data_IF_138776225853
#
_entry.id   IF_138776225853
#
_cell.length_a   1.000
_cell.length_b   1.000
_cell.length_c   1.000
_cell.angle_alpha   90.00
_cell.angle_beta   90.00
_cell.angle_gamma   90.00
#
_symmetry.space_group_name_H-M   'P 1'
#
loop_
_entity.id
_entity.type
_entity.pdbx_description
1 polymer ?
#
# COMPACT_ATOMS: atom_id res chain seq x y z
N UNK A 1 -13.55 2.08 -25.51
CA UNK A 1 -12.64 2.55 -24.52
C UNK A 1 -13.53 2.64 -23.26
N UNK A 2 -12.92 2.14 -21.99
CA UNK A 2 -13.62 2.01 -21.18
C UNK A 2 -13.76 3.14 -20.25
N UNK A 3 -14.94 3.80 -20.28
CA UNK A 3 -15.71 4.96 -19.28
C UNK A 3 -15.09 5.24 -18.18
N UNK A 4 -14.24 5.53 -17.56
CA UNK A 4 -13.85 5.89 -16.15
C UNK A 4 -14.70 6.23 -15.15
N UNK A 5 -15.28 5.12 -14.58
CA UNK A 5 -16.12 5.96 -12.99
C UNK A 5 -15.92 7.30 -12.51
N UNK A 6 -16.89 8.15 -12.62
CA UNK A 6 -16.99 9.09 -11.73
C UNK A 6 -16.22 8.96 -10.67
N UNK A 7 -16.36 10.07 -9.73
CA UNK A 7 -15.56 10.72 -8.62
C UNK A 7 -16.12 9.51 -7.67
N UNK A 8 -17.65 9.96 -7.80
CA UNK A 8 -18.72 9.38 -6.67
C UNK A 8 -19.01 8.03 -6.84
N UNK A 9 -18.40 6.89 -8.23
CA UNK A 9 -18.83 5.95 -8.44
C UNK A 9 -17.44 5.29 -8.34
N UNK A 10 -16.11 5.69 -8.14
CA UNK A 10 -15.21 4.77 -7.85
C UNK A 10 -15.46 4.88 -6.28
N UNK A 11 -14.94 3.22 -6.31
CA UNK A 11 -14.77 2.83 -4.64
C UNK A 11 -13.42 3.50 -4.05
N UNK A 12 -13.75 3.73 -2.91
CA UNK A 12 -12.67 4.36 -1.75
C UNK A 12 -11.44 3.30 -1.76
N UNK A 13 -10.65 3.97 -1.47
CA UNK A 13 -9.29 3.15 -1.27
C UNK A 13 -8.54 3.92 -0.16
N UNK A 14 -7.21 3.06 0.55
CA UNK A 14 -6.47 3.67 1.12
C UNK A 14 -5.24 3.27 1.03
N UNK A 15 -4.10 3.74 1.21
CA UNK A 15 -2.53 3.72 0.86
C UNK A 15 -2.22 3.46 2.68
N UNK A 16 -1.07 2.54 2.41
CA UNK A 16 -0.43 2.11 3.78
C UNK A 16 0.82 2.50 3.08
N UNK A 17 1.99 2.90 3.96
CA UNK A 17 3.16 2.28 3.88
C UNK A 17 3.49 1.94 5.41
N UNK A 18 4.09 0.47 4.99
CA UNK A 18 4.53 -0.27 6.02
C UNK A 18 5.76 -0.53 5.72
N UNK A 19 6.42 -1.09 6.99
CA UNK A 19 7.88 -1.76 6.91
C UNK A 19 7.79 -3.10 6.62
N UNK A 20 8.74 -3.54 6.49
CA UNK A 20 8.84 -5.05 5.68
C UNK A 20 10.31 -5.88 6.29
N UNK A 21 10.53 -6.50 7.06
CA UNK A 21 12.14 -6.52 7.65
C UNK A 21 12.02 -8.61 7.19
N UNK A 22 13.04 -8.90 6.42
CA UNK A 22 13.55 -10.06 6.11
C UNK A 22 12.91 -10.39 4.22
N UNK A 23 12.63 -9.31 3.78
CA UNK A 23 12.20 -9.50 2.10
C UNK A 23 13.24 -9.08 1.34
N UNK A 24 14.30 -10.14 0.70
CA UNK A 24 14.67 -9.52 -0.12
C UNK A 24 14.37 -9.39 -1.97
N UNK A 25 12.94 -9.76 -1.94
CA UNK A 25 12.22 -9.71 -3.39
C UNK A 25 11.14 -9.27 -3.14
N UNK A 26 10.24 -8.51 -4.21
CA UNK A 26 9.11 -8.14 -4.10
C UNK A 26 8.30 -9.07 -4.46
N UNK A 27 8.57 -10.34 -5.03
CA UNK A 27 7.94 -11.59 -5.52
C UNK A 27 7.38 -12.18 -4.47
N UNK A 28 8.52 -11.94 -2.97
CA UNK A 28 8.20 -12.99 -1.70
C UNK A 28 7.60 -12.40 -0.77
N UNK A 29 7.83 -10.79 -0.89
CA UNK A 29 6.61 -9.95 0.04
C UNK A 29 4.84 -9.88 -0.96
N UNK A 30 4.81 -9.69 -2.10
CA UNK A 30 3.70 -9.91 -3.12
C UNK A 30 2.85 -11.30 -2.39
N UNK A 31 3.54 -12.51 -2.44
CA UNK A 31 3.31 -13.87 -2.25
C UNK A 31 2.90 -13.74 -0.60
N UNK A 32 3.58 -12.85 0.31
CA UNK A 32 3.21 -13.04 1.71
C UNK A 32 2.00 -12.27 1.68
N UNK A 33 1.71 -11.14 1.12
CA UNK A 33 0.50 -10.32 0.69
C UNK A 33 -0.95 -11.02 0.17
N UNK A 34 -0.47 -12.44 -0.61
CA UNK A 34 -1.85 -12.74 -1.35
C UNK A 34 -3.12 -13.00 -0.61
N UNK A 35 -2.42 -13.00 0.73
CA UNK A 35 -3.65 -13.52 1.90
C UNK A 35 -4.00 -12.77 2.46
N UNK A 36 -3.87 -11.47 2.03
CA UNK A 36 -4.81 -10.05 2.22
C UNK A 36 -5.02 -9.66 0.97
N UNK A 37 -6.34 -9.00 1.18
CA UNK A 37 -7.16 -8.06 0.29
C UNK A 37 -6.29 -7.05 -0.16
N UNK A 38 -5.22 -7.00 -0.01
CA UNK A 38 -4.14 -5.72 -0.43
C UNK A 38 -3.26 -5.85 -1.64
N UNK A 39 -2.93 -4.99 -2.46
CA UNK A 39 -2.29 -4.76 -3.67
C UNK A 39 -0.81 -3.92 -3.65
N UNK A 40 0.49 -5.00 -3.40
CA UNK A 40 1.25 -4.08 -3.70
C UNK A 40 2.10 -3.33 -4.59
N UNK A 41 2.30 -1.80 -4.42
CA UNK A 41 2.36 -1.04 -5.51
C UNK A 41 3.94 -0.60 -5.16
N UNK A 42 4.81 -0.18 -4.20
CA UNK A 42 6.19 0.36 -4.05
C UNK A 42 6.84 -0.54 -3.05
N UNK A 43 7.85 -1.05 -3.14
CA UNK A 43 8.83 -2.02 -2.18
C UNK A 43 10.46 -1.42 -2.72
N UNK A 44 10.90 -0.56 -2.01
CA UNK A 44 12.65 -0.14 -1.94
C UNK A 44 12.95 -0.05 -0.12
N UNK A 45 14.03 -0.59 -0.10
CA UNK A 45 14.46 -0.72 0.98
C UNK A 45 14.00 -0.73 2.02
N UNK A 46 12.98 -2.17 1.96
CA UNK A 46 12.73 -2.62 3.37
C UNK A 46 11.17 -1.86 3.68
N UNK A 47 10.70 -1.06 2.85
CA UNK A 47 9.64 -0.53 2.64
C UNK A 47 8.88 -0.52 1.89
N UNK A 48 7.95 -0.98 2.07
CA UNK A 48 6.49 -1.39 0.84
C UNK A 48 4.89 -0.42 0.98
N UNK A 49 4.69 -0.29 -0.12
CA UNK A 49 3.50 0.92 -0.23
C UNK A 49 2.37 -0.41 -0.69
N UNK A 50 1.11 -0.37 -0.12
CA UNK A 50 0.18 -0.77 -0.20
C UNK A 50 -1.12 -0.58 -0.63
N UNK A 51 -1.98 -0.91 -1.14
CA UNK A 51 -3.60 -0.16 -1.40
C UNK A 51 -4.44 -1.39 -1.01
N UNK A 52 -5.30 -0.78 -0.13
CA UNK A 52 -6.85 -1.60 -0.05
C UNK A 52 -7.82 -0.61 0.17
N UNK A 53 -9.15 -1.54 -0.50
CA UNK A 53 -10.21 -0.91 -0.23
C UNK A 53 -10.66 -0.51 0.72
N UNK A 54 -11.45 0.60 1.27
CA UNK A 54 -11.23 1.42 2.33
C UNK A 54 -12.37 0.64 3.89
N UNK A 55 -13.33 -0.32 2.99
CA UNK A 55 -13.91 -1.13 3.18
C UNK A 55 -12.88 -2.37 4.74
N UNK A 56 -11.99 -3.17 3.89
CA UNK A 56 -11.28 -3.61 4.59
C UNK A 56 -9.97 -3.12 5.45
N UNK A 57 -9.68 -2.03 5.14
CA UNK A 57 -8.88 -0.89 5.93
C UNK A 57 -8.70 -1.19 7.22
N UNK A 58 -9.61 -1.19 7.89
CA UNK A 58 -9.77 -1.43 9.47
C UNK A 58 -8.97 -3.57 9.72
N UNK A 59 -9.40 -4.32 8.78
CA UNK A 59 -9.21 -5.37 9.04
C UNK A 59 -7.40 -5.73 8.77
N UNK A 60 -7.45 -4.88 7.91
CA UNK A 60 -5.89 -4.99 7.47
C UNK A 60 -4.23 -4.15 8.16
N UNK A 61 -5.34 -3.52 8.87
CA UNK A 61 -4.09 -2.34 9.98
C UNK A 61 -3.69 -2.77 11.16
N UNK A 62 -5.27 -3.71 11.45
CA UNK A 62 -5.19 -4.59 12.65
C UNK A 62 -3.78 -6.14 12.55
N UNK A 63 -3.98 -6.31 11.38
CA UNK A 63 -3.16 -7.51 11.09
C UNK A 63 -1.69 -7.22 10.38
N UNK A 64 -1.38 -6.04 10.08
CA UNK A 64 -0.23 -5.10 10.17
C UNK A 64 0.32 -4.91 11.11
N UNK A 65 -0.19 -4.72 12.07
CA UNK A 65 0.35 -3.91 13.06
C UNK A 65 1.29 -4.77 14.33
N UNK A 66 1.27 -6.35 14.14
CA UNK A 66 2.35 -7.20 14.58
C UNK A 66 2.74 -8.18 13.52
N UNK A 67 3.71 -8.36 13.73
CA UNK A 67 4.65 -9.21 12.20
C UNK A 67 5.89 -8.93 11.83
N UNK A 68 5.68 -9.37 10.48
CA UNK A 68 6.92 -9.01 9.22
C UNK A 68 6.62 -7.87 8.74
N UNK A 69 5.45 -7.46 8.38
CA UNK A 69 4.85 -6.58 7.65
C UNK A 69 4.13 -5.49 8.71
N UNK A 70 4.78 -4.42 8.88
CA UNK A 70 4.07 -3.41 10.07
C UNK A 70 3.54 -1.84 9.44
N UNK A 71 2.34 -1.74 9.55
CA UNK A 71 1.96 -0.53 9.12
C UNK A 71 2.60 0.79 9.80
N UNK A 72 3.24 1.37 9.15
CA UNK A 72 4.03 2.86 9.74
C UNK A 72 2.88 3.93 9.42
N UNK A 73 2.36 4.45 8.38
CA UNK A 73 1.36 5.56 7.81
C UNK A 73 0.84 5.21 6.74
N UNK A 74 -0.59 5.92 6.47
CA UNK A 74 -1.82 5.49 5.76
C UNK A 74 -2.21 7.25 5.47
N UNK A 75 -2.64 7.09 4.35
CA UNK A 75 -3.71 7.92 3.60
C UNK A 75 -4.35 7.84 2.53
N UNK A 76 -5.08 9.12 1.79
CA UNK A 76 -6.05 8.53 1.09
C UNK A 76 -5.39 8.64 -0.35
N UNK A 77 -3.92 9.42 -0.30
CA UNK A 77 -2.71 9.67 -1.30
C UNK A 77 -1.63 9.04 -1.16
N UNK A 78 -1.31 8.37 -2.29
CA UNK A 78 -0.42 7.69 -2.10
C UNK A 78 0.99 8.98 -1.94
N UNK A 79 0.72 9.56 -2.65
CA UNK A 79 1.82 10.88 -2.40
C UNK A 79 2.47 11.40 -1.08
N UNK A 80 0.99 11.30 -0.28
CA UNK A 80 1.43 11.90 0.94
C UNK A 80 2.31 10.49 2.02
N UNK A 81 1.64 9.43 1.60
CA UNK A 81 2.46 7.92 1.97
C UNK A 81 3.91 7.83 1.61
N UNK A 82 4.32 8.15 0.60
CA UNK A 82 5.75 7.94 -0.13
C UNK A 82 6.45 9.63 0.30
N UNK A 83 6.00 10.76 0.79
CA UNK A 83 6.49 11.27 1.28
C UNK A 83 6.67 11.34 3.05
N UNK A 84 6.12 10.65 3.75
CA UNK A 84 6.21 10.29 4.80
C UNK A 84 7.06 9.20 5.38
N UNK A 85 7.21 8.06 4.22
CA UNK A 85 8.23 7.11 4.41
C UNK A 85 9.66 7.46 3.51
N UNK A 86 9.69 8.85 2.94
CA UNK A 86 11.15 9.00 1.96
C UNK A 86 11.08 7.83 1.17
N UNK A 87 10.17 7.84 0.20
CA UNK A 87 10.32 7.08 -1.22
C UNK A 87 11.01 8.05 -1.93
N UNK A 88 12.15 7.49 -2.45
CA UNK A 88 12.82 8.09 -3.45
C UNK A 88 12.03 8.46 -4.78
N UNK A 89 11.05 7.70 -5.14
CA UNK A 89 10.34 7.62 -6.48
C UNK A 89 9.37 8.72 -6.37
N UNK A 90 10.09 9.60 -7.56
CA UNK A 90 8.95 10.81 -7.81
C UNK A 90 7.89 10.22 -8.48
N UNK A 91 6.45 11.43 -7.78
CA UNK A 91 5.18 11.54 -8.84
C UNK A 91 5.46 11.53 -10.15
N UNK A 92 4.73 10.34 -10.98
CA UNK A 92 5.08 11.00 -12.55
C UNK A 92 4.52 12.05 -13.17
N UNK A 93 4.84 12.86 -13.45
CA UNK A 93 3.92 14.43 -13.85
C UNK A 93 3.25 13.86 -15.00
N UNK A 94 2.27 13.79 -15.17
CA UNK A 94 1.01 13.01 -15.84
C UNK A 94 0.31 14.40 -16.98
#
# INVERSE_FOLDING_TARGET
MAKKLTKALRGKRRWIGCNCDGFESRKQLEKHLEDLPVKLYDFENDMCIVVVSLENYGETKSKLTSGRVISQTSSGKIRLVRDRMGFTRKPRKR
#
